data_IF_275266576779
#
_entry.id   IF_275266576779
#
_cell.length_a   1.000
_cell.length_b   1.000
_cell.length_c   1.000
_cell.angle_alpha   90.00
_cell.angle_beta   90.00
_cell.angle_gamma   90.00
#
_symmetry.space_group_name_H-M   'P 1'
#
loop_
_entity.id
_entity.type
_entity.pdbx_description
1 polymer ?
#
# COMPACT_ATOMS: atom_id res chain seq x y z
N UNK A 1 6.99 -32.91 -3.44
CA UNK A 1 8.41 -32.55 -4.42
C UNK A 1 8.55 -30.98 -4.82
N UNK A 2 8.68 -29.90 -4.19
CA UNK A 2 8.58 -28.44 -4.58
C UNK A 2 9.68 -27.86 -5.37
N UNK A 3 9.80 -27.78 -6.63
CA UNK A 3 10.57 -27.43 -7.41
C UNK A 3 11.60 -25.71 -7.00
N UNK A 4 12.72 -26.31 -6.43
CA UNK A 4 13.15 -24.78 -5.63
C UNK A 4 13.96 -24.47 -7.20
N UNK A 5 13.38 -23.19 -7.38
CA UNK A 5 13.76 -22.69 -9.10
C UNK A 5 14.88 -21.27 -8.09
N UNK A 6 16.42 -21.22 -9.43
CA UNK A 6 16.26 -20.42 -9.62
C UNK A 6 17.67 -19.73 -8.36
N UNK A 7 18.98 -20.35 -8.37
CA UNK A 7 19.85 -19.58 -7.30
C UNK A 7 20.46 -18.56 -8.08
N UNK A 8 19.90 -16.96 -7.56
CA UNK A 8 20.18 -15.83 -8.41
C UNK A 8 20.65 -14.95 -7.32
N UNK A 9 22.10 -14.48 -6.48
CA UNK A 9 22.51 -13.70 -6.13
C UNK A 9 22.27 -13.65 -4.75
N UNK A 10 21.88 -15.33 -3.95
CA UNK A 10 22.21 -14.98 -2.45
C UNK A 10 20.47 -14.93 -2.48
N UNK A 11 19.59 -14.84 -3.27
CA UNK A 11 18.10 -15.28 -3.43
C UNK A 11 17.64 -16.14 -3.51
N UNK A 12 16.55 -16.79 -2.92
CA UNK A 12 15.66 -17.74 -2.82
C UNK A 12 14.10 -17.37 -3.56
N UNK A 13 13.56 -18.04 -4.16
CA UNK A 13 11.97 -17.78 -4.02
C UNK A 13 11.66 -19.56 -5.11
N UNK A 14 10.01 -19.49 -4.25
CA UNK A 14 9.29 -19.97 -4.67
C UNK A 14 8.47 -19.37 -5.70
N UNK A 15 8.19 -20.50 -7.08
CA UNK A 15 7.24 -20.46 -7.39
C UNK A 15 5.84 -21.40 -7.15
N UNK A 16 4.78 -20.60 -6.96
CA UNK A 16 3.38 -21.63 -6.40
C UNK A 16 2.97 -21.82 -7.96
N UNK A 17 1.97 -22.73 -8.05
CA UNK A 17 1.10 -22.85 -9.04
C UNK A 17 0.12 -21.70 -9.78
N UNK A 18 -0.21 -21.20 -8.59
CA UNK A 18 -0.55 -19.85 -8.40
C UNK A 18 -0.21 -18.21 -8.88
N UNK A 19 1.27 -18.68 -8.92
CA UNK A 19 2.28 -17.56 -8.73
C UNK A 19 2.87 -16.68 -7.66
N UNK A 20 2.42 -17.65 -6.83
CA UNK A 20 3.38 -16.75 -5.58
C UNK A 20 4.65 -16.80 -5.58
N UNK A 21 5.16 -15.61 -5.13
CA UNK A 21 6.84 -15.92 -4.84
C UNK A 21 7.35 -15.47 -3.85
N UNK A 22 6.81 -16.12 -2.90
CA UNK A 22 8.07 -16.42 -1.33
C UNK A 22 9.42 -15.93 -1.90
N UNK A 23 10.14 -14.68 -0.92
CA UNK A 23 11.26 -14.62 -1.48
C UNK A 23 12.13 -14.51 -0.29
N UNK A 24 13.10 -15.53 0.08
CA UNK A 24 13.95 -15.35 1.43
C UNK A 24 15.42 -15.78 1.09
N UNK A 25 16.03 -15.40 2.04
CA UNK A 25 17.74 -15.25 1.79
C UNK A 25 18.34 -17.06 1.60
N UNK A 26 19.16 -17.29 0.29
CA UNK A 26 19.55 -18.78 0.83
C UNK A 26 19.98 -19.41 1.28
N UNK A 27 20.69 -18.30 2.44
CA UNK A 27 21.73 -18.64 3.59
C UNK A 27 20.60 -19.30 4.70
N UNK A 28 20.93 -20.80 5.05
CA UNK A 28 20.28 -21.12 6.04
C UNK A 28 19.64 -20.43 7.60
N UNK A 29 21.19 -20.18 7.98
CA UNK A 29 20.92 -19.05 9.26
C UNK A 29 20.58 -18.04 9.22
N UNK A 30 20.27 -17.17 8.12
CA UNK A 30 19.93 -15.74 7.65
C UNK A 30 18.08 -16.02 7.92
N UNK A 31 18.00 -17.04 6.72
CA UNK A 31 16.54 -17.40 6.48
C UNK A 31 15.65 -17.93 7.62
N UNK A 32 16.55 -18.45 9.10
CA UNK A 32 15.92 -18.82 10.06
C UNK A 32 15.70 -17.69 11.04
N UNK A 33 16.59 -16.64 11.04
CA UNK A 33 16.13 -15.65 11.86
C UNK A 33 15.37 -14.55 11.51
N UNK A 34 14.76 -14.46 9.97
CA UNK A 34 14.10 -13.39 9.36
C UNK A 34 12.64 -13.53 10.08
N UNK A 35 12.56 -13.10 10.94
CA UNK A 35 11.06 -12.71 11.91
C UNK A 35 10.02 -12.10 11.37
N UNK A 36 10.43 -11.19 10.39
CA UNK A 36 9.37 -9.98 9.75
C UNK A 36 9.10 -10.51 8.47
N UNK A 37 7.52 -10.42 8.57
CA UNK A 37 6.71 -10.53 7.44
C UNK A 37 7.13 -9.14 6.40
N UNK A 38 6.89 -9.10 5.22
CA UNK A 38 6.58 -8.23 4.91
C UNK A 38 5.68 -8.51 3.07
N UNK A 39 4.68 -8.38 3.19
CA UNK A 39 3.45 -8.45 2.22
C UNK A 39 3.41 -7.75 1.28
N UNK A 40 3.56 -8.37 -0.22
CA UNK A 40 4.09 -7.08 -1.01
C UNK A 40 2.50 -7.37 -1.90
N UNK A 41 1.55 -6.53 -2.39
CA UNK A 41 0.10 -6.46 -3.19
C UNK A 41 0.03 -5.46 -3.68
N UNK A 42 -0.24 -5.96 -5.60
CA UNK A 42 -0.44 -5.56 -6.10
C UNK A 42 -1.44 -5.14 -6.83
N UNK A 43 -1.22 -3.80 -8.07
CA UNK A 43 -1.90 -3.09 -8.49
C UNK A 43 -3.03 -4.34 -9.54
N UNK A 44 -4.20 -3.09 -9.88
CA UNK A 44 -4.94 -3.78 -10.93
C UNK A 44 -4.56 -3.91 -12.24
N UNK A 45 -4.79 -5.36 -12.62
CA UNK A 45 -4.36 -6.22 -13.79
C UNK A 45 -3.14 -6.94 -13.33
N UNK A 46 -2.19 -6.70 -12.42
CA UNK A 46 -1.24 -7.25 -11.75
C UNK A 46 -1.19 -8.16 -11.36
N UNK A 47 -0.10 -8.91 -10.88
CA UNK A 47 0.09 -9.71 -10.40
C UNK A 47 1.84 -9.74 -8.89
N UNK A 48 1.90 -11.24 -8.85
CA UNK A 48 3.01 -11.22 -7.61
C UNK A 48 4.19 -10.99 -8.36
N UNK A 49 4.80 -10.97 -9.92
CA UNK A 49 5.55 -10.65 -10.69
C UNK A 49 5.84 -9.63 -10.83
N UNK A 50 5.29 -8.35 -10.61
CA UNK A 50 5.00 -6.76 -10.63
C UNK A 50 6.19 -6.47 -9.11
N UNK A 51 5.99 -7.21 -8.68
CA UNK A 51 6.92 -6.88 -6.79
C UNK A 51 8.36 -7.55 -7.26
N UNK A 52 8.56 -8.39 -8.13
CA UNK A 52 9.60 -9.21 -7.61
C UNK A 52 10.94 -8.62 -7.53
N UNK A 53 11.27 -7.05 -8.07
CA UNK A 53 12.47 -6.72 -8.15
C UNK A 53 12.49 -6.38 -6.84
N UNK A 54 11.69 -5.88 -6.28
CA UNK A 54 11.12 -5.02 -4.85
C UNK A 54 11.54 -6.36 -4.29
N UNK A 55 11.33 -7.42 -3.86
CA UNK A 55 11.00 -8.70 -2.99
C UNK A 55 12.59 -8.98 -3.33
N UNK A 56 13.24 -9.16 -4.29
CA UNK A 56 14.94 -8.96 -4.33
C UNK A 56 15.60 -8.63 -3.70
N UNK A 57 15.20 -7.08 -3.98
CA UNK A 57 16.12 -6.01 -3.19
C UNK A 57 15.54 -6.23 -1.41
N UNK A 58 14.40 -6.35 -1.21
CA UNK A 58 14.46 -6.35 0.41
C UNK A 58 15.31 -7.67 1.11
N UNK A 59 14.52 -8.71 0.37
CA UNK A 59 15.99 -9.96 0.94
C UNK A 59 17.54 -9.45 0.20
N UNK A 60 17.93 -9.06 -0.68
CA UNK A 60 19.91 -8.58 -0.68
C UNK A 60 19.88 -7.89 0.07
N UNK A 61 19.02 -7.09 0.66
CA UNK A 61 19.81 -5.89 1.74
C UNK A 61 19.17 -6.16 3.18
N UNK A 62 18.50 -7.16 3.78
CA UNK A 62 17.70 -7.56 4.84
C UNK A 62 17.72 -9.22 5.16
N UNK A 63 18.93 -9.93 4.72
CA UNK A 63 18.51 -11.01 4.48
C UNK A 63 18.18 -11.86 5.90
N UNK A 64 18.50 -11.31 6.84
CA UNK A 64 18.58 -11.89 8.56
C UNK A 64 17.22 -11.28 8.84
N UNK A 65 16.51 -10.05 8.27
CA UNK A 65 15.43 -9.66 9.23
C UNK A 65 13.73 -10.01 8.65
N UNK A 66 13.64 -10.38 7.17
CA UNK A 66 13.04 -10.54 6.18
C UNK A 66 12.53 -11.70 5.49
N UNK A 67 11.04 -11.94 5.26
CA UNK A 67 10.22 -12.82 4.51
C UNK A 67 9.37 -12.07 3.91
N UNK A 68 9.63 -12.24 2.09
CA UNK A 68 8.83 -11.72 1.64
C UNK A 68 7.92 -12.30 0.93
N UNK A 69 6.34 -11.75 0.71
CA UNK A 69 5.29 -12.59 0.55
C UNK A 69 5.17 -11.75 -0.53
N UNK A 70 4.92 -12.16 -2.08
CA UNK A 70 3.82 -11.40 -2.96
C UNK A 70 2.60 -12.31 -2.86
N UNK A 71 1.76 -11.35 -2.98
CA UNK A 71 0.06 -11.82 -2.98
C UNK A 71 -0.26 -12.59 -4.29
N UNK A 72 -0.77 -13.74 -4.43
CA UNK A 72 -1.22 -14.20 -5.38
C UNK A 72 -2.79 -14.19 -5.12
N UNK A 73 -3.26 -13.84 -4.54
CA UNK A 73 -5.53 -14.44 -4.54
C UNK A 73 -5.51 -13.16 -5.18
N UNK A 74 -5.12 -11.97 -5.86
CA UNK A 74 -5.94 -11.01 -6.15
C UNK A 74 -4.74 -10.61 -7.40
N UNK A 75 -5.03 -11.53 -8.99
CA UNK A 75 -4.24 -11.50 -9.85
C UNK A 75 -4.52 -11.46 -11.01
N UNK A 76 -4.72 -10.99 -11.99
CA UNK A 76 -5.72 -10.29 -13.00
C UNK A 76 -7.04 -9.76 -13.34
N UNK A 77 -8.09 -10.83 -13.89
CA UNK A 77 -9.24 -10.24 -13.39
C UNK A 77 -9.72 -10.10 -12.07
N UNK A 78 -9.24 -11.16 -10.99
CA UNK A 78 -9.41 -11.08 -10.09
C UNK A 78 -9.55 -9.67 -9.18
N UNK A 79 -8.73 -8.92 -9.76
CA UNK A 79 -8.56 -7.22 -9.17
C UNK A 79 -9.94 -6.62 -9.83
N UNK A 80 -10.72 -6.94 -10.02
CA UNK A 80 -12.00 -5.95 -10.75
C UNK A 80 -12.88 -6.47 -9.61
N UNK A 81 -12.66 -7.39 -8.57
CA UNK A 81 -13.77 -8.39 -7.47
C UNK A 81 -14.31 -7.36 -6.95
N UNK A 82 -13.58 -6.35 -6.45
CA UNK A 82 -13.90 -4.92 -5.53
C UNK A 82 -12.96 -5.22 -4.31
N UNK A 83 -12.35 -4.09 -3.69
CA UNK A 83 -11.53 -3.48 -2.82
C UNK A 83 -12.21 -4.96 -1.32
N UNK A 84 -13.16 -4.88 -1.05
CA UNK A 84 -13.73 -5.95 -0.15
C UNK A 84 -13.74 -7.18 -0.27
N UNK A 85 -13.94 -7.62 -1.47
CA UNK A 85 -13.23 -9.14 -2.41
C UNK A 85 -12.02 -9.48 -1.51
N UNK A 86 -11.46 -8.40 -2.54
CA UNK A 86 -10.24 -8.82 -2.88
C UNK A 86 -9.56 -8.85 -0.95
N UNK A 87 -9.74 -7.43 -0.26
CA UNK A 87 -9.42 -7.45 1.28
C UNK A 87 -9.21 -8.90 1.89
N UNK A 88 -10.33 -9.52 1.93
CA UNK A 88 -10.96 -10.81 2.37
C UNK A 88 -10.24 -11.60 1.63
N UNK A 89 -9.66 -12.58 0.72
CA UNK A 89 -9.02 -13.02 0.23
C UNK A 89 -7.79 -12.74 0.38
N UNK A 90 -6.93 -11.16 0.80
CA UNK A 90 -5.55 -11.28 1.28
C UNK A 90 -5.52 -11.18 2.49
N UNK A 91 -6.92 -11.28 3.60
CA UNK A 91 -6.74 -11.23 5.01
C UNK A 91 -6.30 -12.46 5.02
N UNK A 92 -7.44 -13.57 4.25
CA UNK A 92 -7.04 -14.87 4.33
C UNK A 92 -5.81 -15.60 4.22
N UNK A 93 -5.66 -15.17 2.75
CA UNK A 93 -3.86 -15.42 2.55
C UNK A 93 -2.44 -15.26 3.70
N UNK A 94 -2.96 -13.86 3.86
CA UNK A 94 -1.48 -13.20 5.12
C UNK A 94 -2.15 -14.32 6.43
N UNK A 95 -2.97 -14.82 6.60
CA UNK A 95 -3.45 -15.97 8.01
C UNK A 95 -2.53 -16.92 7.96
N UNK A 96 -2.97 -17.24 6.05
CA UNK A 96 -1.89 -19.01 5.94
C UNK A 96 -0.32 -18.48 6.13
N UNK A 97 -0.24 -17.31 5.89
CA UNK A 97 1.69 -17.62 5.83
C UNK A 97 1.76 -17.17 6.70
N UNK A 98 1.00 -16.57 7.79
CA UNK A 98 1.72 -16.24 9.22
C UNK A 98 1.63 -18.02 10.04
N UNK A 99 0.47 -18.94 9.95
CA UNK A 99 0.17 -19.86 9.92
C UNK A 99 1.43 -21.23 9.22
N UNK A 100 2.27 -20.90 8.16
CA UNK A 100 3.40 -21.78 7.82
C UNK A 100 4.74 -20.95 8.33
N UNK A 101 4.48 -20.18 9.01
CA UNK A 101 5.86 -19.54 9.25
C UNK A 101 5.62 -18.93 10.73
N UNK A 102 5.40 -19.81 11.68
CA UNK A 102 5.03 -19.51 13.65
C UNK A 102 6.16 -18.76 13.76
N UNK A 103 7.38 -18.94 13.21
CA UNK A 103 9.04 -17.97 13.55
C UNK A 103 8.58 -16.19 13.53
N UNK A 104 7.59 -15.97 12.61
CA UNK A 104 7.23 -14.61 11.99
C UNK A 104 6.76 -13.63 13.50
N UNK A 105 7.27 -12.52 14.07
CA UNK A 105 6.92 -11.46 15.09
C UNK A 105 6.26 -10.36 14.45
N UNK A 106 6.87 -9.65 13.34
CA UNK A 106 6.78 -8.30 12.98
C UNK A 106 6.03 -8.73 11.78
N UNK A 107 5.27 -8.23 10.86
CA UNK A 107 4.33 -7.55 9.26
C UNK A 107 4.58 -6.60 9.28
N UNK A 108 4.80 -6.05 7.83
CA UNK A 108 4.40 -5.11 7.16
C UNK A 108 3.72 -5.12 5.51
N UNK A 109 3.42 -4.33 5.11
CA UNK A 109 2.99 -4.18 4.14
C UNK A 109 3.35 -3.29 3.04
N UNK A 110 3.55 -4.07 1.79
CA UNK A 110 4.17 -2.88 0.25
C UNK A 110 2.85 -3.00 -0.72
N UNK A 111 2.55 -1.62 -0.84
CA UNK A 111 1.34 -1.74 -1.70
C UNK A 111 1.00 -1.15 -2.66
N UNK A 112 1.05 -1.49 -4.13
CA UNK A 112 0.94 -0.33 -5.43
C UNK A 112 -0.36 0.02 -5.83
N UNK A 113 -1.45 1.39 -5.77
CA UNK A 113 -2.28 1.19 -7.04
C UNK A 113 -2.87 0.97 -6.07
N UNK A 114 -4.34 0.26 -6.78
CA UNK A 114 -5.37 -0.52 -5.89
C UNK A 114 -5.11 -1.22 -4.81
N UNK A 115 -3.43 -1.92 -4.63
CA UNK A 115 -3.62 -3.07 -3.99
C UNK A 115 -3.20 -2.22 -2.43
N UNK A 116 -2.77 -0.92 -2.67
CA UNK A 116 -3.01 -0.32 -1.19
C UNK A 116 -4.07 -0.14 -0.84
N UNK A 117 -5.43 0.40 -1.23
CA UNK A 117 -6.81 -0.14 -0.63
C UNK A 117 -7.06 -1.60 -0.35
N UNK A 118 -6.26 -2.48 -1.10
CA UNK A 118 -6.85 -3.53 -0.41
C UNK A 118 -6.57 -4.44 0.37
N UNK A 119 -4.84 -4.02 1.15
CA UNK A 119 -3.97 -3.92 1.89
C UNK A 119 -5.06 -3.19 2.91
N UNK A 120 -5.63 -1.83 3.23
CA UNK A 120 -6.03 -1.21 3.95
C UNK A 120 -6.96 -2.12 4.33
N UNK A 121 -8.07 -2.68 3.73
CA UNK A 121 -8.90 -3.06 4.25
C UNK A 121 -8.60 -4.70 4.56
N UNK A 122 -7.75 -5.41 4.60
CA UNK A 122 -6.80 -6.98 5.00
C UNK A 122 -6.57 -6.22 6.20
N UNK A 123 -5.94 -5.15 6.88
CA UNK A 123 -5.55 -4.69 7.98
C UNK A 123 -6.28 -4.70 9.45
N UNK A 124 -7.54 -4.18 8.12
CA UNK A 124 -8.99 -3.80 9.18
C UNK A 124 -9.47 -5.14 9.47
N UNK A 125 -9.54 -6.03 8.76
CA UNK A 125 -9.91 -7.43 9.28
C UNK A 125 -8.87 -8.40 9.99
N UNK A 126 -7.55 -8.24 9.87
CA UNK A 126 -6.72 -8.60 10.40
C UNK A 126 -6.17 -8.41 11.69
N UNK A 127 -6.79 -7.20 12.65
CA UNK A 127 -6.72 -6.54 13.43
C UNK A 127 -7.29 -7.14 14.80
N UNK A 128 -6.18 -7.01 15.88
CA UNK A 128 -6.32 -7.78 17.10
C UNK A 128 -6.16 -7.15 18.11
N UNK A 129 -7.56 -6.31 18.93
CA UNK A 129 -7.43 -5.20 19.84
C UNK A 129 -6.07 -5.99 20.64
N UNK A 130 -5.53 -5.38 21.86
CA UNK A 130 -4.24 -5.84 23.18
C UNK A 130 -5.76 -7.11 24.18
N UNK A 131 -4.99 -7.49 24.46
CA UNK A 131 -5.89 -8.67 25.62
C UNK A 131 -5.74 -8.05 26.85
N UNK A 132 -7.08 -7.41 27.32
CA UNK A 132 -7.65 -6.56 28.41
C UNK A 132 -7.38 -7.18 29.81
N UNK A 133 -7.51 -9.02 29.37
CA UNK A 133 -6.87 -9.90 30.49
C UNK A 133 -6.29 -9.77 31.83
N UNK A 134 -4.73 -8.96 31.29
CA UNK A 134 -3.69 -8.88 32.18
C UNK A 134 -4.18 -7.26 33.15
N UNK A 135 -4.91 -6.42 33.47
CA UNK A 135 -4.98 -5.53 33.34
C UNK A 135 -5.05 -5.37 35.07
N UNK A 136 -5.67 -6.83 35.39
CA UNK A 136 -5.67 -6.30 36.92
C UNK A 136 -4.63 -6.88 38.01
N UNK A 137 -3.53 -7.12 37.54
CA UNK A 137 -2.76 -7.24 38.23
C UNK A 137 -1.27 -6.13 38.62
N UNK A 138 -1.65 -5.13 39.43
CA UNK A 138 -0.96 -4.04 39.66
C UNK A 138 0.93 -4.27 39.98
N UNK A 139 1.39 -5.34 40.39
CA UNK A 139 2.48 -5.38 40.50
C UNK A 139 3.37 -6.22 39.07
N UNK A 140 3.28 -5.86 37.76
CA UNK A 140 4.47 -6.24 37.12
C UNK A 140 4.55 -4.44 36.71
N UNK A 141 6.33 -3.83 36.88
CA UNK A 141 6.69 -2.91 36.09
C UNK A 141 7.37 -3.88 35.08
N UNK A 142 6.80 -4.07 34.22
CA UNK A 142 7.19 -4.47 32.63
C UNK A 142 6.48 -4.26 31.75
N UNK A 143 7.04 -2.39 30.84
CA UNK A 143 6.92 -1.74 30.30
C UNK A 143 6.35 -2.20 28.76
N UNK A 144 5.00 -2.26 28.26
CA UNK A 144 5.16 -1.96 26.86
C UNK A 144 5.39 -2.28 25.67
N UNK A 145 5.00 -4.14 26.20
CA UNK A 145 4.54 -4.95 24.33
C UNK A 145 3.30 -5.44 24.59
N UNK A 146 2.78 -5.71 25.86
CA UNK A 146 1.29 -6.72 25.70
C UNK A 146 0.35 -5.62 25.64
N UNK A 147 0.29 -4.45 25.57
CA UNK A 147 -0.79 -3.16 25.43
C UNK A 147 -0.86 -2.60 23.92
N UNK A 148 -0.69 -3.08 23.33
CA UNK A 148 -0.53 -2.22 21.66
C UNK A 148 -1.64 -3.39 20.98
N UNK A 149 -2.48 -3.15 19.73
CA UNK A 149 -3.31 -4.18 18.99
C UNK A 149 -2.43 -4.47 18.18
N UNK A 150 -3.11 -6.00 17.23
CA UNK A 150 -1.62 -6.29 16.85
C UNK A 150 -2.48 -6.45 15.70
N UNK A 151 -1.91 -7.27 14.06
CA UNK A 151 -2.24 -7.66 12.73
C UNK A 151 -1.63 -8.95 12.66
N UNK A 152 -3.15 -9.84 12.85
CA UNK A 152 -2.53 -11.11 12.33
C UNK A 152 -2.13 -11.83 13.74
N UNK A 153 -1.52 -11.26 14.97
CA UNK A 153 -1.04 -11.92 16.02
C UNK A 153 0.37 -11.12 15.88
N UNK A 154 1.14 -10.60 14.51
CA UNK A 154 2.03 -10.00 14.70
C UNK A 154 2.39 -8.49 14.87
N UNK A 155 3.43 -7.72 15.65
CA UNK A 155 3.71 -6.49 15.45
C UNK A 155 3.74 -5.93 14.41
N UNK A 156 3.07 -4.75 14.07
CA UNK A 156 2.84 -3.90 13.01
C UNK A 156 4.05 -2.67 12.82
N UNK A 157 4.44 -3.07 12.16
CA UNK A 157 5.98 -2.00 11.86
C UNK A 157 5.68 -1.20 10.35
N UNK A 158 5.53 -1.12 8.66
CA UNK A 158 5.62 -0.24 8.17
C UNK A 158 3.88 -0.79 7.34
N UNK A 159 3.59 0.49 6.78
CA UNK A 159 2.33 0.19 5.88
C UNK A 159 2.63 1.39 4.96
N UNK A 160 3.38 0.72 3.69
CA UNK A 160 4.38 1.09 2.70
C UNK A 160 2.73 1.36 1.88
N UNK A 161 2.67 2.73 1.24
CA UNK A 161 1.65 2.32 -0.12
C UNK A 161 2.50 3.11 -0.85
N UNK A 162 2.31 2.64 -2.46
CA UNK A 162 2.44 3.62 -3.68
C UNK A 162 1.74 3.63 -4.64
N UNK A 163 2.06 4.90 -5.31
CA UNK A 163 0.49 5.69 -6.19
C UNK A 163 -0.79 4.93 -6.19
N UNK A 164 -1.21 4.88 -4.85
CA UNK A 164 -2.69 4.56 -4.10
C UNK A 164 -3.35 5.37 -3.66
N UNK A 165 -4.76 5.19 -4.67
CA UNK A 165 -5.57 6.19 -5.11
C UNK A 165 -6.36 6.31 -3.75
N UNK A 166 -6.00 6.95 -2.14
CA UNK A 166 -6.24 6.57 -1.08
C UNK A 166 -7.59 7.99 -1.02
N UNK A 167 -8.27 8.59 -1.54
CA UNK A 167 -9.34 9.60 -1.22
C UNK A 167 -10.55 9.13 -2.86
N UNK A 168 -9.66 7.75 -3.18
CA UNK A 168 -10.63 7.92 -4.81
C UNK A 168 -10.12 8.48 -5.91
N UNK A 169 -11.01 8.18 -7.25
CA UNK A 169 -10.25 8.97 -8.86
C UNK A 169 -11.30 9.68 -9.61
N UNK A 170 -12.55 10.41 -8.46
CA UNK A 170 -13.56 11.38 -8.64
C UNK A 170 -12.39 12.90 -8.95
N UNK A 171 -13.11 13.25 -9.94
CA UNK A 171 -12.06 14.78 -10.34
C UNK A 171 -11.07 15.21 -10.69
N UNK A 172 -10.43 13.87 -11.02
CA UNK A 172 -9.06 13.72 -11.24
C UNK A 172 -8.87 13.93 -12.97
N UNK A 173 -8.84 15.21 -13.50
CA UNK A 173 -8.34 15.19 -14.73
C UNK A 173 -7.55 14.46 -15.78
N UNK A 174 -7.56 13.38 -15.17
CA UNK A 174 -6.32 12.32 -15.59
C UNK A 174 -6.94 10.95 -15.75
N UNK A 175 -8.11 11.24 -16.40
CA UNK A 175 -8.54 9.90 -17.31
C UNK A 175 -9.73 10.46 -18.43
N UNK A 176 -8.76 10.65 -19.66
CA UNK A 176 -9.25 9.28 -20.66
C UNK A 176 -7.61 8.71 -21.03
N UNK A 177 -7.35 7.72 -20.17
CA UNK A 177 -5.98 6.52 -20.96
C UNK A 177 -6.55 5.20 -20.21
N UNK A 178 -7.47 4.50 -20.43
CA UNK A 178 -7.41 3.35 -19.87
C UNK A 178 -6.42 2.26 -21.09
N UNK A 179 -5.16 2.34 -20.38
CA UNK A 179 -4.05 1.47 -19.71
C UNK A 179 -3.71 1.07 -21.50
N UNK A 180 -3.91 1.89 -22.65
CA UNK A 180 -3.60 2.10 -24.20
C UNK A 180 -3.52 1.02 -24.75
N UNK A 181 -5.39 0.17 -24.40
CA UNK A 181 -6.09 -0.62 -25.63
C UNK A 181 -6.72 0.63 -25.82
N UNK A 182 -6.29 0.66 -27.25
CA UNK A 182 -7.10 1.05 -28.85
C UNK A 182 -9.16 0.65 -28.46
N UNK A 183 -9.48 -0.10 -28.02
CA UNK A 183 -10.89 -0.65 -28.17
C UNK A 183 -11.31 0.46 -27.28
N UNK A 184 -11.06 0.51 -25.46
CA UNK A 184 -11.96 1.09 -24.87
C UNK A 184 -11.70 2.52 -25.28
N UNK A 185 -10.98 3.24 -26.27
CA UNK A 185 -10.93 4.23 -25.93
C UNK A 185 -12.80 5.60 -26.54
N UNK A 186 -12.80 4.55 -27.96
CA UNK A 186 -14.04 5.05 -28.18
C UNK A 186 -15.47 4.88 -27.58
N UNK A 187 -15.51 4.54 -26.06
CA UNK A 187 -16.75 4.15 -25.33
C UNK A 187 -16.65 5.24 -24.12
N UNK A 188 -15.47 5.65 -23.97
CA UNK A 188 -14.58 5.86 -22.65
C UNK A 188 -15.69 7.02 -21.81
N UNK A 189 -16.02 8.22 -22.42
CA UNK A 189 -17.19 9.10 -21.32
C UNK A 189 -17.99 8.88 -20.22
N UNK A 190 -18.57 7.98 -20.40
CA UNK A 190 -19.58 7.16 -19.72
C UNK A 190 -19.75 5.86 -19.29
N UNK A 191 -18.47 5.20 -19.36
CA UNK A 191 -18.41 3.75 -19.08
C UNK A 191 -17.10 3.33 -17.82
N UNK A 192 -16.32 4.65 -17.62
CA UNK A 192 -15.14 3.61 -17.41
C UNK A 192 -15.26 2.87 -15.79
N UNK A 193 -16.20 3.44 -14.66
CA UNK A 193 -16.76 2.26 -13.49
C UNK A 193 -17.10 1.03 -14.51
N UNK A 194 -17.77 1.04 -15.24
CA UNK A 194 -18.40 -0.44 -15.79
C UNK A 194 -16.61 -1.35 -16.04
N UNK A 195 -16.18 -0.89 -16.85
CA UNK A 195 -15.03 -1.20 -17.24
C UNK A 195 -13.65 -1.89 -16.29
N UNK A 196 -13.94 -1.46 -15.03
CA UNK A 196 -13.47 -1.71 -13.70
C UNK A 196 -14.36 -2.64 -12.91
N UNK A 197 -15.57 -3.21 -13.34
CA UNK A 197 -16.51 -3.32 -12.39
C UNK A 197 -16.61 -3.10 -11.28
N UNK A 198 -16.84 -3.72 -10.09
CA UNK A 198 -16.89 -3.95 -8.60
C UNK A 198 -16.16 -2.90 -8.08
N UNK A 199 -14.44 -2.78 -8.31
CA UNK A 199 -13.91 -2.06 -8.11
C UNK A 199 -13.76 -0.78 -8.60
N UNK A 200 -14.10 -0.37 -9.94
CA UNK A 200 -14.26 0.82 -10.81
C UNK A 200 -15.36 1.43 -9.68
N UNK A 201 -16.66 0.90 -9.51
CA UNK A 201 -17.49 1.73 -8.20
C UNK A 201 -16.81 2.19 -7.21
N UNK A 202 -16.17 1.30 -6.25
CA UNK A 202 -15.17 1.78 -5.33
C UNK A 202 -14.10 2.86 -5.48
N UNK A 203 -13.05 2.86 -6.35
CA UNK A 203 -12.71 3.92 -7.00
C UNK A 203 -12.94 5.33 -6.98
N UNK A 204 -14.41 5.61 -7.89
CA UNK A 204 -15.24 6.68 -8.00
C UNK A 204 -16.15 7.23 -7.09
N UNK A 205 -16.19 6.00 -6.04
CA UNK A 205 -17.48 6.35 -5.03
C UNK A 205 -18.48 5.88 -5.26
N UNK A 206 -19.10 5.36 -6.11
CA UNK A 206 -20.26 5.34 -7.03
C UNK A 206 -21.47 3.54 -6.57
N UNK A 207 -20.36 3.63 -5.09
CA UNK A 207 -20.58 1.92 -4.27
C UNK A 207 -21.86 2.35 -3.18
N UNK A 208 -22.65 3.40 -3.21
CA UNK A 208 -23.04 3.80 -1.86
C UNK A 208 -24.64 2.66 -2.41
N UNK A 209 -24.58 1.77 -1.30
CA UNK A 209 -25.85 1.17 -1.20
C UNK A 209 -26.78 0.89 -0.14
N UNK A 210 -28.08 1.25 -0.24
CA UNK A 210 -28.95 1.01 0.69
C UNK A 210 -28.65 1.54 2.48
N UNK A 211 -28.39 2.69 2.52
CA UNK A 211 -28.08 3.28 3.47
C UNK A 211 -27.18 3.40 4.09
N UNK A 212 -25.34 2.21 3.30
CA UNK A 212 -24.42 2.63 3.52
C UNK A 212 -23.50 3.93 2.52
N UNK A 213 -22.63 4.51 2.91
CA UNK A 213 -21.89 5.43 2.48
C UNK A 213 -20.84 4.44 1.47
N UNK A 214 -20.17 5.26 0.36
CA UNK A 214 -19.12 4.37 0.03
C UNK A 214 -17.38 3.65 0.70
N UNK A 215 -17.61 2.52 0.00
CA UNK A 215 -16.33 2.09 0.73
C UNK A 215 -15.06 2.59 1.50
N UNK A 216 -14.49 3.30 0.52
CA UNK A 216 -13.60 4.31 0.83
C UNK A 216 -13.71 5.17 2.47
N UNK A 217 -14.99 5.48 2.61
CA UNK A 217 -15.62 6.47 3.58
C UNK A 217 -15.63 5.65 4.72
N UNK A 218 -16.19 4.47 4.26
CA UNK A 218 -16.41 3.19 5.61
C UNK A 218 -15.04 2.55 6.20
N UNK A 219 -14.07 2.49 5.50
CA UNK A 219 -12.90 2.38 5.53
C UNK A 219 -12.27 3.74 6.76
N UNK A 220 -13.10 4.92 6.98
CA UNK A 220 -12.44 5.71 7.95
C UNK A 220 -13.36 5.67 9.14
N UNK A 221 -14.08 4.29 9.33
CA UNK A 221 -14.69 3.84 10.72
C UNK A 221 -14.22 2.85 11.20
N UNK A 222 -14.22 2.52 12.14
CA UNK A 222 -14.49 0.97 12.97
C UNK A 222 -15.59 0.17 13.06
N UNK A 223 -16.11 -0.52 12.41
CA UNK A 223 -17.80 -1.24 12.31
C UNK A 223 -17.62 -2.81 12.15
N UNK A 224 -18.73 -3.15 12.03
CA UNK A 224 -19.23 -4.76 11.75
C UNK A 224 -17.42 -5.57 11.66
N UNK A 225 -17.29 -5.80 12.78
CA UNK A 225 -15.82 -6.61 12.96
C UNK A 225 -14.60 -6.27 11.85
N UNK A 226 -14.68 -5.08 11.53
CA UNK A 226 -13.75 -4.38 10.74
C UNK A 226 -12.99 -3.09 11.20
N UNK A 227 -11.85 -3.03 11.37
CA UNK A 227 -10.92 -2.16 12.06
C UNK A 227 -10.30 -1.72 11.88
N UNK A 228 -10.58 -0.92 10.88
CA UNK A 228 -10.04 -0.38 9.90
C UNK A 228 -8.66 1.12 10.34
N UNK A 229 -9.46 1.93 11.03
CA UNK A 229 -8.46 2.71 11.62
C UNK A 229 -7.56 2.28 12.96
N UNK A 230 -8.35 1.14 13.61
CA UNK A 230 -7.28 0.64 14.75
C UNK A 230 -6.14 0.22 14.14
N UNK A 231 -6.39 -0.30 13.30
CA UNK A 231 -5.62 -1.58 11.92
C UNK A 231 -4.68 -0.40 11.60
N UNK A 232 -4.67 0.77 10.98
CA UNK A 232 -3.60 2.05 10.73
C UNK A 232 -3.14 2.33 12.04
N UNK A 233 -3.67 2.42 12.84
CA UNK A 233 -3.13 3.19 13.83
C UNK A 233 -1.62 2.53 14.68
N UNK A 234 -1.73 1.18 14.21
CA UNK A 234 -1.19 0.38 15.03
C UNK A 234 0.35 0.19 14.59
N UNK A 235 0.44 0.39 13.04
CA UNK A 235 1.68 0.99 12.22
C UNK A 235 2.53 1.78 12.88
N UNK A 236 4.40 1.25 13.20
CA UNK A 236 4.59 2.19 13.47
C UNK A 236 5.01 3.40 12.57
N UNK A 237 5.30 3.22 11.37
CA UNK A 237 5.56 3.68 10.59
C UNK A 237 4.43 2.98 9.35
N UNK A 238 3.96 4.57 8.70
CA UNK A 238 2.94 4.75 7.63
C UNK A 238 3.46 5.63 6.89
N UNK A 239 3.68 5.42 5.40
CA UNK A 239 4.29 5.87 4.23
C UNK A 239 3.28 5.58 3.26
N UNK A 240 3.33 7.15 2.07
CA UNK A 240 2.85 7.53 0.97
C UNK A 240 3.83 7.41 -0.24
N UNK A 241 4.31 6.47 -1.10
CA UNK A 241 4.93 6.98 -2.27
C UNK A 241 3.93 7.66 -3.21
N UNK A 242 4.21 9.21 -3.98
CA UNK A 242 3.11 9.64 -4.62
C UNK A 242 4.06 10.07 -6.23
N UNK A 243 3.68 9.75 -7.25
CA UNK A 243 4.29 10.56 -8.21
C UNK A 243 3.53 11.47 -8.48
N UNK A 244 4.68 12.57 -8.79
CA UNK A 244 4.22 14.19 -8.82
C UNK A 244 3.92 14.27 -10.63
N UNK A 245 3.56 13.66 -11.09
CA UNK A 245 3.67 13.79 -12.30
C UNK A 245 3.87 12.43 -13.43
N UNK A 246 3.45 12.72 -14.79
CA UNK A 246 3.20 11.48 -15.99
C UNK A 246 2.50 10.41 -14.86
N UNK A 247 1.73 9.83 -13.92
CA UNK A 247 1.03 9.25 -13.34
C UNK A 247 -0.54 9.45 -14.06
N UNK A 248 -0.66 9.07 -14.61
CA UNK A 248 -2.21 9.00 -15.90
C UNK A 248 -3.52 8.34 -15.07
N UNK A 249 -2.93 7.06 -13.92
CA UNK A 249 -3.67 6.46 -13.43
C UNK A 249 -4.02 6.87 -12.16
N UNK A 250 -3.34 7.22 -11.36
CA UNK A 250 -3.35 8.39 -10.23
C UNK A 250 -2.84 9.25 -9.81
N UNK A 251 -3.49 10.33 -9.46
CA UNK A 251 -3.34 11.71 -9.03
C UNK A 251 -2.09 12.07 -8.01
N UNK A 252 -1.28 12.77 -7.94
CA UNK A 252 -0.89 13.02 -6.62
C UNK A 252 -1.24 13.30 -5.96
N UNK A 253 -2.46 14.57 -5.57
CA UNK A 253 -3.04 14.80 -4.42
C UNK A 253 -3.72 13.16 -3.50
N UNK A 254 -4.38 12.26 -4.71
CA UNK A 254 -5.15 11.11 -3.90
C UNK A 254 -4.26 10.07 -3.41
N UNK A 255 -2.99 10.24 -3.86
CA UNK A 255 -1.57 9.63 -3.94
C UNK A 255 -0.76 9.79 -2.26
N UNK A 256 -1.33 11.37 -2.21
CA UNK A 256 -0.20 11.78 -1.37
C UNK A 256 -1.44 12.17 0.00
N UNK A 257 -2.37 11.83 0.07
CA UNK A 257 -3.16 12.05 1.08
C UNK A 257 -3.58 13.54 1.33
N UNK A 258 -3.40 14.42 0.45
CA UNK A 258 -3.54 15.87 0.36
C UNK A 258 -4.56 16.22 -0.32
N UNK A 259 -4.31 17.90 0.32
CA UNK A 259 -5.74 18.56 -0.90
C UNK A 259 -4.84 19.44 -2.42
N UNK A 260 -5.68 19.87 -3.52
CA UNK A 260 -5.08 20.47 -4.17
C UNK A 260 -4.10 21.50 -3.97
N UNK A 261 -4.62 22.83 -2.91
CA UNK A 261 -4.46 23.67 -2.29
C UNK A 261 -2.71 23.53 -1.76
N UNK A 262 -2.23 21.91 -1.23
CA UNK A 262 -1.91 21.24 -0.18
C UNK A 262 -0.62 21.32 -0.87
N UNK A 263 -0.58 20.61 -1.89
CA UNK A 263 0.26 19.85 -2.97
C UNK A 263 1.59 20.92 -2.71
N UNK A 264 2.88 20.56 -2.41
CA UNK A 264 3.97 20.95 -2.27
C UNK A 264 4.62 21.96 -3.59
N UNK A 265 5.31 22.75 -3.78
CA UNK A 265 6.12 22.74 -5.12
C UNK A 265 7.44 22.30 -5.37
N UNK A 266 7.46 21.51 -5.86
CA UNK A 266 8.52 20.62 -5.90
C UNK A 266 9.75 21.44 -7.08
N UNK A 267 11.08 21.65 -6.36
CA UNK A 267 11.94 22.07 -7.61
C UNK A 267 13.09 21.05 -7.62
N UNK A 268 13.58 20.92 -8.98
CA UNK A 268 14.55 19.90 -9.42
C UNK A 268 15.92 19.87 -8.25
N UNK A 269 15.66 19.45 -7.16
CA UNK A 269 16.56 19.63 -6.16
C UNK A 269 16.88 17.90 -6.13
N UNK A 270 17.98 17.63 -6.94
CA UNK A 270 18.74 15.78 -7.00
C UNK A 270 19.56 15.76 -5.46
N UNK A 271 18.95 15.07 -4.65
CA UNK A 271 19.61 14.00 -4.24
C UNK A 271 20.10 13.28 -4.42
N UNK A 272 21.55 12.82 -4.47
CA UNK A 272 22.36 12.35 -5.17
C UNK A 272 21.78 10.87 -4.56
N UNK A 273 21.56 10.32 -3.64
CA UNK A 273 21.10 8.96 -3.24
C UNK A 273 19.98 8.52 -3.82
N UNK A 274 19.04 9.52 -4.01
CA UNK A 274 18.00 8.98 -4.60
C UNK A 274 17.24 10.31 -5.13
N UNK A 275 18.03 10.04 -6.76
CA UNK A 275 17.38 11.56 -7.31
C UNK A 275 16.27 11.49 -7.96
N UNK A 276 14.83 10.17 -7.76
CA UNK A 276 13.86 10.97 -8.15
C UNK A 276 13.18 11.65 -6.46
N UNK A 277 13.26 11.34 -5.63
CA UNK A 277 12.65 11.76 -4.34
C UNK A 277 12.66 13.08 -4.31
N UNK A 278 11.47 13.84 -4.65
CA UNK A 278 11.55 15.37 -4.81
C UNK A 278 10.81 16.23 -3.91
N UNK A 279 10.53 15.20 -2.88
CA UNK A 279 10.01 16.11 -1.86
C UNK A 279 9.67 14.94 -0.37
N UNK A 280 9.88 15.49 0.77
CA UNK A 280 9.19 14.34 1.76
C UNK A 280 9.03 15.55 3.26
N UNK A 281 7.89 14.97 3.58
CA UNK A 281 7.24 15.41 4.51
C UNK A 281 6.66 14.37 5.78
N UNK A 282 6.86 14.91 7.11
CA UNK A 282 6.59 14.21 8.23
C UNK A 282 5.02 14.77 8.74
N UNK A 283 3.44 14.15 8.03
CA UNK A 283 2.58 15.45 8.67
C UNK A 283 2.31 14.25 10.17
N UNK A 284 2.15 15.07 11.56
CA UNK A 284 1.58 14.74 12.63
C UNK A 284 -0.14 14.11 12.51
N UNK A 285 -0.41 13.41 13.61
CA UNK A 285 -1.48 12.93 13.74
C UNK A 285 -2.56 14.20 13.58
N UNK A 286 -3.67 14.82 13.13
CA UNK A 286 -4.05 15.33 13.48
C UNK A 286 -4.83 15.32 14.97
N UNK A 287 -5.15 16.27 15.79
CA UNK A 287 -6.27 16.55 16.60
C UNK A 287 -7.13 17.13 16.11
N UNK A 288 -8.29 16.78 16.72
CA UNK A 288 -9.39 17.57 16.58
C UNK A 288 -10.25 18.53 17.16
N UNK A 289 -9.13 19.08 17.93
CA UNK A 289 -8.75 20.48 18.57
C UNK A 289 -8.08 21.66 18.12
N UNK A 290 -7.79 21.52 16.61
CA UNK A 290 -7.48 22.56 15.92
C UNK A 290 -8.53 23.11 14.91
N UNK A 291 -8.62 24.14 14.72
CA UNK A 291 -9.80 24.97 14.45
C UNK A 291 -9.79 24.64 12.84
N UNK A 292 -10.55 24.02 12.12
CA UNK A 292 -10.88 24.15 10.81
C UNK A 292 -11.10 25.71 10.47
N UNK A 293 -10.21 26.02 9.67
CA UNK A 293 -9.90 27.34 8.92
C UNK A 293 -10.49 27.01 8.10
N UNK A 294 -11.69 28.24 8.04
CA UNK A 294 -12.74 27.23 6.27
C UNK A 294 -12.21 27.94 5.45
N UNK A 295 -11.17 27.48 4.23
CA UNK A 295 -11.03 27.74 3.18
C UNK A 295 -12.65 27.92 1.85
N UNK A 296 -12.28 28.71 1.68
CA UNK A 296 -13.70 29.20 0.62
C UNK A 296 -13.90 27.92 -0.27
N UNK A 297 -14.92 27.02 -0.93
CA UNK A 297 -15.05 26.19 -1.25
C UNK A 297 -14.68 26.32 -2.88
N UNK A 298 -13.28 25.80 -3.42
CA UNK A 298 -13.33 25.93 -4.56
C UNK A 298 -13.47 24.35 -5.18
N UNK A 299 -14.23 24.16 -4.88
CA UNK A 299 -15.30 22.90 -5.56
C UNK A 299 -14.60 21.60 -5.41
N UNK A 300 -13.77 21.27 -4.20
CA UNK A 300 -13.58 20.21 -3.78
C UNK A 300 -14.93 19.00 -3.43
N UNK A 301 -14.81 17.90 -3.91
CA UNK A 301 -16.03 17.24 -3.71
C UNK A 301 -16.00 16.59 -2.14
N UNK A 302 -17.25 17.20 -1.57
CA UNK A 302 -17.43 17.09 0.16
C UNK A 302 -17.13 15.75 0.82
N UNK A 303 -17.01 14.53 -0.18
CA UNK A 303 -16.66 13.00 0.23
C UNK A 303 -15.01 13.11 -0.03
N UNK A 304 -14.52 14.03 -1.32
CA UNK A 304 -13.12 13.54 -0.77
C UNK A 304 -12.55 14.41 0.49
N UNK A 305 -12.80 15.67 0.78
CA UNK A 305 -12.81 16.33 2.40
C UNK A 305 -12.83 15.41 3.63
N UNK A 306 -13.72 14.82 3.89
CA UNK A 306 -14.23 13.75 4.43
C UNK A 306 -13.30 12.50 4.46
N UNK A 307 -12.93 12.35 3.36
CA UNK A 307 -11.46 10.89 3.43
C UNK A 307 -10.39 11.73 3.47
N UNK A 308 -10.11 12.77 3.24
CA UNK A 308 -8.37 13.39 3.48
C UNK A 308 -8.43 13.83 5.28
N UNK A 309 -9.36 14.48 5.26
CA UNK A 309 -9.64 14.68 6.71
C UNK A 309 -9.62 13.60 7.77
N UNK A 310 -10.31 12.37 7.47
CA UNK A 310 -10.27 11.27 8.49
C UNK A 310 -9.12 10.27 7.57
N UNK A 311 -8.45 10.46 7.30
CA UNK A 311 -6.78 9.83 6.76
C UNK A 311 -6.18 10.36 7.66
N UNK A 312 -6.04 11.83 7.96
CA UNK A 312 -5.42 12.68 8.48
C UNK A 312 -5.27 12.50 10.31
N UNK A 313 -6.41 11.67 10.39
CA UNK A 313 -6.80 11.56 12.09
C UNK A 313 -5.21 10.22 12.49
N UNK A 314 -4.39 9.80 11.58
CA UNK A 314 -3.11 9.04 12.00
C UNK A 314 -2.03 9.93 11.40
N UNK A 315 -0.83 10.12 12.13
CA UNK A 315 0.02 10.47 11.46
C UNK A 315 0.62 9.24 10.02
N UNK A 316 0.97 10.06 8.75
CA UNK A 316 2.02 9.75 7.53
C UNK A 316 3.13 10.73 7.49
N UNK A 317 4.13 10.13 6.95
CA UNK A 317 5.19 9.94 5.77
C UNK A 317 4.66 10.15 4.82
N UNK A 318 5.03 11.60 3.93
CA UNK A 318 4.84 11.94 2.16
C UNK A 318 5.86 11.85 1.75
N UNK A 319 6.14 11.11 0.83
CA UNK A 319 7.26 10.79 -0.18
C UNK A 319 6.82 10.45 -1.80
N UNK A 320 6.96 12.11 -2.15
CA UNK A 320 6.94 13.27 -3.62
C UNK A 320 8.31 12.26 -4.90
N UNK A 321 7.66 11.50 -5.80
CA UNK A 321 8.52 11.47 -6.74
C UNK A 321 8.49 11.44 -8.14
N UNK A 322 9.42 11.93 -8.60
CA UNK A 322 9.68 13.01 -10.08
C UNK A 322 10.69 11.63 -10.47
N UNK A 323 9.77 11.44 -11.71
CA UNK A 323 10.62 10.52 -12.98
C UNK A 323 10.58 11.76 -14.06
N UNK A 324 10.33 12.59 -14.11
CA UNK A 324 10.45 14.06 -14.86
C UNK A 324 11.51 13.87 -16.07
N UNK A 325 12.63 13.46 -16.00
CA UNK A 325 13.96 13.60 -16.13
C UNK A 325 14.20 11.89 -16.53
N UNK A 326 13.14 11.39 -16.62
CA UNK A 326 13.30 9.52 -17.07
C UNK A 326 13.28 9.78 -18.47
N UNK A 327 13.62 8.39 -18.82
CA UNK A 327 13.51 7.76 -20.46
C UNK A 327 12.16 7.61 -20.17
N UNK A 328 11.38 6.27 -19.39
CA UNK A 328 9.83 6.11 -19.08
C UNK A 328 9.22 6.66 -18.57
N UNK A 329 9.14 8.34 -18.15
CA UNK A 329 8.31 9.13 -17.76
C UNK A 329 7.18 8.84 -17.48
N UNK A 330 6.25 8.45 -18.96
CA UNK A 330 4.90 8.32 -19.19
C UNK A 330 4.73 6.68 -18.68
N UNK A 331 5.16 6.12 -17.63
CA UNK A 331 4.84 4.88 -17.11
C UNK A 331 5.52 5.36 -16.20
N UNK A 332 4.80 6.45 -15.59
CA UNK A 332 5.73 6.46 -13.90
C UNK A 332 5.04 5.62 -12.83
N UNK A 333 3.45 5.73 -12.90
CA UNK A 333 2.66 4.54 -12.54
C UNK A 333 3.27 3.45 -12.47
N UNK A 334 4.17 2.76 -13.54
CA UNK A 334 4.63 1.39 -13.33
C UNK A 334 6.80 1.31 -12.97
N UNK A 335 6.64 2.67 -13.15
CA UNK A 335 8.07 3.04 -12.93
C UNK A 335 8.32 3.13 -11.17
N UNK A 336 7.77 3.47 -10.65
CA UNK A 336 7.42 4.03 -8.89
C UNK A 336 7.92 2.33 -8.67
N UNK A 337 7.18 1.37 -8.94
CA UNK A 337 7.39 -0.05 -7.97
C UNK A 337 8.67 -0.88 -8.57
N UNK A 338 9.11 -0.43 -10.26
CA UNK A 338 10.20 -1.11 -10.93
C UNK A 338 8.90 -2.76 -11.18
N UNK A 339 7.96 -2.04 -11.99
CA UNK A 339 7.34 -3.47 -12.36
C UNK A 339 7.66 -4.42 -13.36
N UNK A 340 8.83 -4.32 -13.87
CA UNK A 340 9.51 -4.61 -14.62
C UNK A 340 10.95 -4.42 -14.96
N UNK A 341 11.94 -5.52 -14.24
CA UNK A 341 12.88 -4.79 -13.97
C UNK A 341 14.07 -3.77 -15.52
N UNK A 342 13.76 -4.41 -16.33
CA UNK A 342 14.38 -4.25 -17.73
C UNK A 342 13.65 -2.57 -18.45
N UNK A 343 12.77 -2.30 -18.20
CA UNK A 343 11.61 -1.28 -18.45
C UNK A 343 11.83 -0.27 -17.80
N UNK A 344 11.84 -0.47 -16.08
CA UNK A 344 11.67 0.21 -14.97
C UNK A 344 12.66 0.67 -13.89
N UNK A 345 13.81 0.08 -14.37
CA UNK A 345 15.21 0.23 -13.63
C UNK A 345 15.29 1.12 -13.29
N UNK A 346 14.89 2.75 -13.74
CA UNK A 346 14.93 4.17 -13.48
C UNK A 346 14.24 4.63 -12.04
N UNK A 347 13.26 3.33 -11.39
CA UNK A 347 12.52 3.59 -10.25
C UNK A 347 13.49 3.03 -9.09
N UNK A 348 14.98 2.36 -9.33
CA UNK A 348 15.06 1.05 -8.44
C UNK A 348 15.56 1.58 -7.61
N UNK A 349 16.15 3.33 -7.27
CA UNK A 349 16.60 4.28 -5.94
C UNK A 349 15.20 4.59 -5.37
N UNK A 350 13.90 4.56 -5.72
CA UNK A 350 12.52 4.80 -4.84
C UNK A 350 12.60 3.53 -4.35
N UNK A 351 13.13 1.95 -4.89
CA UNK A 351 12.79 1.26 -4.07
C UNK A 351 14.14 0.90 -2.88
N UNK A 352 15.58 1.65 -3.24
CA UNK A 352 16.18 1.55 -2.28
C UNK A 352 15.82 2.61 -0.96
N UNK A 353 15.40 3.68 -1.51
CA UNK A 353 14.87 4.81 -0.66
C UNK A 353 13.62 3.56 0.26
N UNK A 354 13.13 3.04 -0.03
CA UNK A 354 11.95 2.93 0.92
C UNK A 354 11.88 1.31 1.89
N UNK A 355 13.36 0.54 1.07
CA UNK A 355 14.26 -0.44 2.14
C UNK A 355 15.56 0.36 3.31
N UNK A 356 16.04 1.45 2.72
CA UNK A 356 16.64 1.98 4.08
C UNK A 356 15.97 2.74 4.81
N UNK A 357 14.64 2.95 4.77
CA UNK A 357 14.00 3.54 5.59
C UNK A 357 12.90 2.19 6.38
N UNK A 358 13.13 1.51 6.04
CA UNK A 358 12.28 0.22 6.74
C UNK A 358 12.35 -0.07 8.13
N UNK A 359 11.48 -0.06 8.86
CA UNK A 359 11.63 -0.37 10.16
C UNK A 359 11.63 -2.29 10.43
N UNK A 360 12.68 -3.04 10.85
CA UNK A 360 12.73 -4.30 10.93
C UNK A 360 12.58 -4.80 12.33
#
# INVERSE_FOLDING_TARGET
MDKNGVVGNGVCSSESVNGSRDVWSCKASDSASADHLVVMVNGILGSATDWKFAAEQFVKVLPDKVFVHCSERNVSMLTLDGVDVMGERLAGEVLEVIERKPNLKKISFVAHSVGGLVARYAIGKLYKPPNVKNLEDPSINGRDKDSMGTIGGLEAMNFVTVATPHLGSRGNKQVPFLFGVTAFEKAASCVIHWIFRRTGRHLFLTDADEGKPPLLKRMMEDHDDCYFMSALRVFKRRVVYSNVGYDHIVGWRTSSIRRNVELPKWEDISNEQYPHIVYEEHCKAYDEQSETTSVEDDGSDKLEEELVTGLSRVSWEKVDVSFHSSRQRFAAHSVIQVKDESAHIEGADVIRHMIDHFLT
#
